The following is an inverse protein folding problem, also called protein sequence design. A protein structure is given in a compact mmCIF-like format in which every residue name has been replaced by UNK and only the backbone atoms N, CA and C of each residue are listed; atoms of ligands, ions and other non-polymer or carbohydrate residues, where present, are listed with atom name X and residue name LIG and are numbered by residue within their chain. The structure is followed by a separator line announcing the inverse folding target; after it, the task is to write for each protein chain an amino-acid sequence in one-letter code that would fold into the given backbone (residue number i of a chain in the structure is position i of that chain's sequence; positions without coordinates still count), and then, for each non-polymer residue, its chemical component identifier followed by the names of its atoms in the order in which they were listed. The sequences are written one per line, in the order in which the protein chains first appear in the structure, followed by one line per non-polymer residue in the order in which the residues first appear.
data_IF_439652112077
#
_entry.id   IF_439652112077
#
_cell.length_a   1.000
_cell.length_b   1.000
_cell.length_c   1.000
_cell.angle_alpha   90.00
_cell.angle_beta   90.00
_cell.angle_gamma   90.00
#
_symmetry.space_group_name_H-M   'P 1'
#
loop_
_entity.id
_entity.type
_entity.pdbx_description
1 polymer ?
#
# COMPACT_ATOMS: atom_id res chain seq x y z
N UNK A 1 -7.72 39.45 41.68
CA UNK A 1 -8.63 39.21 39.86
C UNK A 1 -7.77 37.86 39.37
N UNK A 2 -7.72 36.81 39.67
CA UNK A 2 -7.18 35.61 38.60
C UNK A 2 -7.71 35.73 37.09
N UNK A 3 -7.69 36.05 36.44
CA UNK A 3 -7.34 35.72 34.87
C UNK A 3 -7.07 34.20 34.58
N UNK A 4 -8.24 33.36 34.41
CA UNK A 4 -8.25 32.14 33.98
C UNK A 4 -8.26 32.00 32.17
N UNK A 5 -7.06 31.90 31.94
CA UNK A 5 -7.16 31.88 30.04
C UNK A 5 -7.42 30.37 30.10
N UNK A 6 -8.08 30.17 28.55
CA UNK A 6 -9.15 29.32 28.30
C UNK A 6 -7.59 28.91 27.59
N UNK A 7 -7.10 26.75 27.41
CA UNK A 7 -6.79 25.91 26.90
C UNK A 7 -6.73 25.96 25.61
N UNK A 8 -6.86 26.29 24.71
CA UNK A 8 -7.42 26.06 23.03
C UNK A 8 -6.70 24.46 23.08
N UNK A 9 -7.43 23.32 22.61
CA UNK A 9 -7.09 22.29 22.62
C UNK A 9 -7.18 22.59 21.02
N UNK A 10 -5.99 22.10 20.64
CA UNK A 10 -5.54 21.82 19.26
C UNK A 10 -5.97 20.10 19.00
N UNK A 11 -7.01 20.31 18.26
CA UNK A 11 -7.43 18.65 17.65
C UNK A 11 -6.60 18.59 16.33
N UNK A 12 -5.82 17.16 16.54
CA UNK A 12 -4.93 16.79 15.31
C UNK A 12 -5.90 16.39 14.48
N UNK A 13 -5.70 16.92 13.57
CA UNK A 13 -6.48 16.10 12.20
C UNK A 13 -5.65 14.82 12.10
N UNK A 14 -6.58 13.61 12.29
CA UNK A 14 -6.09 12.29 11.85
C UNK A 14 -5.74 12.03 10.49
N UNK A 15 -4.41 12.08 10.07
CA UNK A 15 -3.73 12.17 8.90
C UNK A 15 -4.41 10.90 8.25
N UNK A 16 -5.74 10.86 7.54
CA UNK A 16 -6.02 10.17 6.36
C UNK A 16 -4.94 9.48 5.33
N UNK A 17 -4.98 8.78 5.00
CA UNK A 17 -4.03 8.22 3.91
C UNK A 17 -5.14 8.28 2.56
N UNK A 18 -4.51 8.65 1.46
CA UNK A 18 -5.49 8.94 0.37
C UNK A 18 -5.30 8.02 -1.00
N UNK A 19 -6.44 7.25 -1.30
CA UNK A 19 -6.97 6.84 -2.31
C UNK A 19 -6.01 6.92 -3.46
N UNK A 20 -4.43 5.70 -4.28
CA UNK A 20 -3.62 5.98 -4.76
C UNK A 20 -4.28 6.29 -6.36
N UNK A 21 -5.25 7.26 -6.54
CA UNK A 21 -5.60 7.30 -8.24
C UNK A 21 -4.77 7.37 -9.08
N UNK A 22 -4.83 5.86 -9.97
CA UNK A 22 -4.26 6.01 -11.47
C UNK A 22 -2.80 5.35 -10.82
N UNK A 23 -2.97 4.40 -9.70
CA UNK A 23 -1.71 3.76 -9.55
C UNK A 23 -0.90 2.54 -10.49
N UNK A 24 -2.27 1.99 -11.09
CA UNK A 24 -1.65 1.04 -11.61
C UNK A 24 -0.86 1.28 -13.15
N UNK A 25 -0.35 2.93 -13.52
CA UNK A 25 0.15 3.39 -14.32
C UNK A 25 1.56 3.71 -13.72
N UNK A 26 1.91 3.00 -12.52
CA UNK A 26 3.02 3.95 -11.82
C UNK A 26 4.10 2.43 -11.78
N UNK A 27 4.55 2.35 -11.74
CA UNK A 27 6.20 1.55 -11.96
C UNK A 27 5.58 0.86 -10.59
N UNK A 28 5.39 -0.63 -11.53
CA UNK A 28 5.14 -1.80 -11.18
C UNK A 28 6.59 -2.46 -10.60
N UNK A 29 7.30 -2.68 -9.14
CA UNK A 29 8.78 -2.92 -8.68
C UNK A 29 8.54 -4.46 -8.37
N UNK A 30 7.92 -5.24 -8.23
CA UNK A 30 7.92 -6.82 -7.44
C UNK A 30 5.95 -7.42 -7.58
N UNK A 31 6.22 -8.76 -8.19
CA UNK A 31 5.30 -9.26 -7.39
C UNK A 31 5.60 -10.55 -6.76
N UNK A 32 4.48 -11.23 -6.07
CA UNK A 32 4.47 -12.18 -5.26
C UNK A 32 3.18 -13.03 -5.49
N UNK A 33 2.99 -14.68 -5.42
CA UNK A 33 2.02 -15.17 -5.35
C UNK A 33 2.23 -16.03 -4.11
N UNK A 34 1.00 -15.83 -2.88
CA UNK A 34 0.76 -16.94 -1.37
C UNK A 34 -0.28 -18.26 -2.01
N UNK A 35 0.17 -18.74 -1.92
CA UNK A 35 -0.38 -20.36 -2.20
C UNK A 35 -0.99 -21.03 -0.67
N UNK A 36 -1.84 -21.28 -0.73
CA UNK A 36 -2.46 -22.50 0.38
C UNK A 36 -1.35 -22.79 1.29
N UNK A 37 -1.40 -23.10 2.17
CA UNK A 37 -0.34 -23.75 3.23
C UNK A 37 1.16 -22.68 3.22
N UNK A 38 0.86 -21.38 2.85
CA UNK A 38 1.89 -20.21 3.48
C UNK A 38 1.08 -19.68 4.44
N UNK A 39 1.84 -19.54 5.99
CA UNK A 39 1.20 -18.83 7.06
C UNK A 39 0.44 -17.42 6.73
N UNK A 40 0.48 -16.78 5.38
CA UNK A 40 -0.09 -15.81 5.37
C UNK A 40 -1.51 -15.41 4.54
N UNK A 41 -1.61 -17.05 3.76
CA UNK A 41 -2.55 -17.34 3.22
C UNK A 41 -4.08 -16.43 3.46
N UNK A 42 -4.49 -16.64 4.57
CA UNK A 42 -5.75 -16.64 4.88
C UNK A 42 -6.06 -14.98 4.96
N UNK A 43 -4.59 -13.96 5.52
CA UNK A 43 -4.94 -12.74 5.29
C UNK A 43 -4.54 -12.32 3.77
N UNK A 44 -3.94 -12.88 3.36
CA UNK A 44 -3.18 -12.55 1.76
C UNK A 44 -2.83 -13.33 0.78
N UNK A 45 -3.63 -14.52 0.49
CA UNK A 45 -3.55 -15.52 -0.44
C UNK A 45 -4.20 -15.02 -1.65
N UNK A 46 -3.28 -15.10 -2.62
CA UNK A 46 -3.35 -14.51 -3.98
C UNK A 46 -2.26 -13.74 -4.36
N UNK A 47 -2.18 -13.42 -6.06
CA UNK A 47 -1.65 -12.33 -6.71
C UNK A 47 -1.26 -10.77 -6.08
N UNK A 48 0.19 -10.44 -5.79
CA UNK A 48 0.27 -9.77 -5.31
C UNK A 48 1.20 -8.87 -6.39
N UNK A 49 1.14 -7.54 -6.41
CA UNK A 49 1.76 -6.33 -7.29
C UNK A 49 1.49 -5.51 -6.66
N UNK A 50 3.01 -5.06 -6.52
CA UNK A 50 4.13 -3.83 -5.57
C UNK A 50 4.05 -2.69 -6.55
N UNK A 51 3.11 -1.51 -6.57
CA UNK A 51 3.57 0.00 -7.43
C UNK A 51 4.16 0.87 -6.64
N UNK A 52 5.04 1.88 -6.79
CA UNK A 52 5.95 2.88 -6.70
C UNK A 52 5.27 4.05 -7.56
N UNK A 53 5.24 5.25 -6.55
CA UNK A 53 5.11 6.64 -7.16
C UNK A 53 6.72 7.15 -7.53
N UNK A 54 6.96 7.77 -8.18
CA UNK A 54 8.23 8.36 -8.56
C UNK A 54 9.17 8.72 -7.32
N UNK A 55 8.75 8.78 -6.07
CA UNK A 55 9.79 9.27 -4.76
C UNK A 55 10.12 7.82 -4.05
N UNK A 56 9.00 7.06 -4.41
CA UNK A 56 9.42 5.39 -3.60
C UNK A 56 10.46 4.74 -4.50
N UNK A 57 9.99 4.77 -5.81
CA UNK A 57 11.28 4.28 -6.67
C UNK A 57 12.26 4.74 -6.44
N UNK A 58 12.56 5.99 -6.35
CA UNK A 58 14.09 6.55 -6.02
C UNK A 58 14.36 6.24 -4.89
N UNK A 59 13.88 6.24 -3.73
CA UNK A 59 14.28 5.88 -2.59
C UNK A 59 14.52 4.19 -2.76
N UNK A 60 13.96 3.73 -3.20
CA UNK A 60 13.96 2.13 -3.72
C UNK A 60 15.55 1.43 -4.43
N UNK A 61 15.56 2.28 -5.44
CA UNK A 61 16.77 2.06 -6.03
C UNK A 61 18.05 2.66 -5.52
N UNK A 62 17.99 3.92 -4.80
CA UNK A 62 19.06 4.31 -3.84
C UNK A 62 19.33 3.74 -2.81
N UNK A 63 18.28 2.75 -1.90
CA UNK A 63 18.57 2.06 -0.59
C UNK A 63 18.35 3.08 0.02
N UNK A 64 17.59 4.27 0.39
CA UNK A 64 17.62 4.98 0.68
C UNK A 64 16.35 5.30 2.13
N UNK A 65 16.18 6.01 2.89
CA UNK A 65 15.33 6.05 3.91
C UNK A 65 14.13 6.84 2.42
N UNK A 66 12.57 6.73 3.02
CA UNK A 66 11.18 7.15 1.82
C UNK A 66 11.03 8.37 2.24
N UNK A 67 11.51 9.85 1.11
CA UNK A 67 11.17 10.78 1.65
C UNK A 67 9.15 11.46 2.04
N UNK A 68 9.19 12.29 2.21
CA UNK A 68 7.52 12.49 2.80
C UNK A 68 7.00 12.83 1.46
N UNK A 69 5.92 11.70 1.05
CA UNK A 69 4.84 11.68 0.15
C UNK A 69 5.24 10.41 -1.05
N UNK A 70 6.03 9.93 -0.92
CA UNK A 70 6.39 8.67 -1.11
C UNK A 70 5.51 7.78 -0.69
N UNK A 71 4.58 6.93 -1.72
CA UNK A 71 3.71 6.26 -2.20
C UNK A 71 4.18 4.52 -2.50
N UNK A 72 3.89 3.90 -1.61
CA UNK A 72 3.70 2.30 -2.34
C UNK A 72 2.65 1.97 -2.00
N UNK A 73 1.96 0.96 -3.29
CA UNK A 73 0.79 0.31 -3.40
C UNK A 73 0.72 -0.91 -3.28
N UNK A 74 0.21 -1.75 -2.13
CA UNK A 74 0.13 -3.47 -2.21
C UNK A 74 -1.34 -3.78 -2.87
N UNK A 75 -1.17 -3.72 -4.43
CA UNK A 75 -2.39 -4.68 -4.76
C UNK A 75 -2.67 -6.30 -5.12
N UNK A 76 -3.69 -6.66 -3.82
CA UNK A 76 -4.19 -8.01 -4.22
C UNK A 76 -5.12 -8.45 -4.55
N UNK A 77 -5.11 -9.35 -5.97
CA UNK A 77 -5.96 -10.16 -6.84
C UNK A 77 -6.20 -11.50 -6.10
N UNK A 78 -7.23 -12.01 -6.37
CA UNK A 78 -7.21 -12.99 -5.86
C UNK A 78 -6.74 -14.49 -7.05
N UNK A 79 -6.29 -15.52 -6.86
CA UNK A 79 -5.72 -16.13 -7.66
C UNK A 79 -6.82 -17.21 -8.23
N UNK A 80 -6.94 -17.69 -10.07
CA UNK A 80 -7.41 -18.23 -10.63
C UNK A 80 -6.76 -19.11 -11.36
N UNK A 81 -6.90 -20.70 -11.29
CA UNK A 81 -6.09 -21.55 -11.96
C UNK A 81 -6.49 -22.44 -12.75
N UNK A 82 -6.40 -22.25 -14.07
CA UNK A 82 -6.72 -22.74 -15.14
C UNK A 82 -5.57 -23.36 -16.58
N UNK A 83 -6.35 -24.49 -16.47
CA UNK A 83 -4.72 -24.71 -18.23
C UNK A 83 -3.41 -24.96 -17.67
N UNK A 84 -3.38 -25.25 -15.97
CA UNK A 84 -1.47 -25.13 -15.44
C UNK A 84 -1.46 -23.51 -15.86
N UNK A 85 -1.86 -22.57 -16.37
CA UNK A 85 -1.66 -21.45 -15.65
C UNK A 85 -2.46 -20.60 -14.51
N UNK A 86 -1.84 -19.54 -13.79
CA UNK A 86 -2.37 -19.31 -13.14
C UNK A 86 -2.66 -17.50 -13.28
N UNK A 87 -3.98 -17.30 -12.94
CA UNK A 87 -4.66 -15.91 -13.73
C UNK A 87 -4.94 -15.46 -12.54
N UNK A 88 -4.76 -13.62 -13.09
CA UNK A 88 -5.26 -12.96 -12.31
C UNK A 88 -7.09 -12.96 -12.16
N UNK A 89 -7.71 -12.66 -10.47
CA UNK A 89 -9.06 -12.92 -10.15
C UNK A 89 -9.68 -11.71 -9.93
N UNK A 90 -10.48 -11.72 -9.22
CA UNK A 90 -10.99 -10.35 -8.85
C UNK A 90 -9.99 -9.99 -7.74
N UNK A 91 -9.81 -8.32 -7.50
CA UNK A 91 -9.42 -7.59 -6.15
C UNK A 91 -10.37 -7.73 -4.97
N UNK A 92 -9.28 -8.56 -4.04
CA UNK A 92 -9.20 -8.47 -2.74
C UNK A 92 -8.99 -7.25 -1.65
N UNK A 93 -8.20 -6.44 -2.04
CA UNK A 93 -7.87 -5.02 -1.42
C UNK A 93 -6.26 -4.47 -2.04
N UNK A 94 -6.91 -2.94 -1.81
CA UNK A 94 -5.84 -2.00 -1.91
C UNK A 94 -5.21 -2.21 -0.77
N UNK A 95 -4.16 -2.25 -0.52
CA UNK A 95 -2.97 -1.18 0.56
C UNK A 95 -2.00 -0.28 0.51
N UNK A 96 -2.13 0.73 0.84
CA UNK A 96 -1.31 2.02 1.00
C UNK A 96 -0.41 2.46 1.93
N UNK A 97 0.63 2.79 1.79
CA UNK A 97 1.83 2.73 2.55
C UNK A 97 2.18 4.29 1.93
N UNK A 98 1.96 5.05 2.39
CA UNK A 98 2.16 6.87 2.78
C UNK A 98 3.37 6.99 3.71
N UNK A 99 4.05 7.77 3.61
CA UNK A 99 4.97 8.43 4.39
C UNK A 99 5.54 9.59 4.16
#
# INVERSE_FOLDING_TARGET
MLCAYPMLSVATEESRVEYPDGYRFWTHVKSMVIQQGHPLYDAFGGIHHIYANAKALQALQAGTPFPDGAVLVFDLLDLQEEEHALLEGTRKVVGVMYK
#
